data_IF_572830941913
#
_entry.id   IF_572830941913
#
_cell.length_a   1.000
_cell.length_b   1.000
_cell.length_c   1.000
_cell.angle_alpha   90.00
_cell.angle_beta   90.00
_cell.angle_gamma   90.00
#
_symmetry.space_group_name_H-M   'P 1'
#
loop_
_entity.id
_entity.type
_entity.pdbx_description
1 polymer ?
#
# COMPACT_ATOMS: atom_id res chain seq x y z
N UNK A 1 1.98 -14.89 -10.93
CA UNK A 1 2.51 -13.85 -11.06
C UNK A 1 2.96 -13.34 -10.40
N UNK A 2 4.55 -12.81 -10.57
CA UNK A 2 5.31 -12.58 -9.74
C UNK A 2 5.29 -11.26 -9.16
N UNK A 3 4.34 -10.67 -7.67
CA UNK A 3 4.17 -9.65 -7.67
C UNK A 3 5.78 -8.56 -7.49
N UNK A 4 6.72 -8.03 -8.39
CA UNK A 4 8.02 -7.45 -8.38
C UNK A 4 7.47 -5.98 -7.96
N UNK A 5 8.02 -5.87 -6.57
CA UNK A 5 8.07 -4.70 -5.94
C UNK A 5 8.19 -3.23 -6.82
N UNK A 6 7.27 -2.24 -7.29
CA UNK A 6 7.54 -1.23 -7.62
C UNK A 6 8.70 -0.02 -7.13
N UNK A 7 8.99 -0.38 -6.34
CA UNK A 7 10.16 -0.19 -5.61
C UNK A 7 11.64 -0.26 -6.17
N UNK A 8 11.77 -1.77 -6.62
CA UNK A 8 13.07 -2.47 -7.03
C UNK A 8 13.07 -2.19 -8.19
N UNK A 9 12.36 -2.23 -9.40
CA UNK A 9 11.73 -1.89 -10.13
C UNK A 9 12.54 -0.74 -10.89
N UNK A 10 12.08 0.53 -9.82
CA UNK A 10 12.82 1.86 -10.17
C UNK A 10 14.39 2.15 -9.62
N UNK A 11 14.98 1.55 -8.89
CA UNK A 11 16.14 1.32 -8.31
C UNK A 11 16.88 0.81 -9.41
N UNK A 12 16.76 -0.24 -10.28
CA UNK A 12 17.36 -1.47 -11.14
C UNK A 12 17.29 -0.24 -12.63
N UNK A 13 16.29 0.35 -12.86
CA UNK A 13 16.44 1.26 -13.93
C UNK A 13 17.00 2.50 -13.89
N UNK A 14 17.34 3.22 -12.80
CA UNK A 14 18.36 4.47 -12.24
C UNK A 14 19.19 3.91 -12.65
N UNK A 15 19.93 2.74 -11.88
CA UNK A 15 21.07 1.93 -11.68
C UNK A 15 21.39 2.07 -13.41
N UNK A 16 20.67 0.88 -14.17
CA UNK A 16 20.98 1.18 -15.82
C UNK A 16 20.70 1.96 -16.45
N UNK A 17 20.04 3.08 -15.91
CA UNK A 17 20.21 4.46 -16.76
C UNK A 17 21.10 5.04 -16.34
N UNK A 18 22.22 5.07 -15.86
CA UNK A 18 23.81 5.97 -15.35
C UNK A 18 24.35 4.78 -16.15
N UNK A 19 24.30 3.52 -16.11
CA UNK A 19 25.51 2.29 -16.66
C UNK A 19 25.45 2.91 -18.06
N UNK A 20 24.36 2.92 -19.21
CA UNK A 20 24.37 3.38 -20.62
C UNK A 20 24.36 4.65 -20.53
N UNK A 21 24.49 5.97 -19.99
CA UNK A 21 24.15 7.09 -20.04
C UNK A 21 26.14 7.42 -21.01
N UNK A 22 26.70 6.05 -20.46
CA UNK A 22 28.44 6.57 -20.81
C UNK A 22 28.92 5.98 -21.86
N UNK A 23 27.87 5.45 -22.64
CA UNK A 23 28.17 4.17 -23.56
C UNK A 23 28.31 4.79 -24.58
N UNK A 24 28.58 3.70 -25.53
CA UNK A 24 28.65 4.21 -27.09
C UNK A 24 27.36 3.92 -27.59
N UNK A 25 26.80 4.59 -28.23
CA UNK A 25 25.25 3.63 -29.06
C UNK A 25 25.12 3.03 -29.98
N UNK A 26 26.35 2.28 -30.52
CA UNK A 26 26.41 1.26 -30.46
C UNK A 26 26.27 -0.12 -29.86
N UNK A 27 26.82 0.45 -28.77
CA UNK A 27 26.79 -0.64 -27.51
C UNK A 27 25.58 -0.70 -26.63
N UNK A 28 25.17 0.68 -26.58
CA UNK A 28 23.34 0.38 -26.32
C UNK A 28 22.32 -0.26 -27.06
N UNK A 29 22.36 -0.31 -27.97
CA UNK A 29 21.80 -0.78 -28.73
C UNK A 29 21.50 -2.42 -29.18
N UNK A 30 22.63 -2.54 -29.22
CA UNK A 30 23.09 -4.09 -29.06
C UNK A 30 22.37 -4.88 -27.69
N UNK A 31 22.88 -4.15 -26.16
CA UNK A 31 22.07 -4.45 -24.89
C UNK A 31 20.96 -3.82 -24.60
N UNK A 32 20.70 -3.26 -25.54
CA UNK A 32 18.96 -3.18 -25.26
C UNK A 32 18.04 -4.46 -26.50
N UNK A 33 18.86 -4.94 -27.16
CA UNK A 33 18.55 -5.69 -28.56
C UNK A 33 17.51 -5.05 -29.35
N UNK A 34 17.79 -3.95 -29.93
CA UNK A 34 17.10 -2.81 -30.63
C UNK A 34 17.78 -2.46 -31.95
N UNK A 35 17.60 -1.77 -32.71
CA UNK A 35 17.82 -1.25 -33.67
C UNK A 35 17.64 0.02 -33.84
N UNK A 36 18.65 1.01 -34.82
CA UNK A 36 18.54 2.46 -35.43
C UNK A 36 17.23 2.62 -35.88
N UNK A 37 16.30 1.88 -36.50
CA UNK A 37 15.24 2.03 -36.90
C UNK A 37 14.18 1.56 -35.77
N UNK A 38 14.21 1.55 -34.78
CA UNK A 38 13.59 0.90 -33.39
C UNK A 38 13.48 -0.44 -33.38
N UNK A 39 11.80 -1.05 -32.97
CA UNK A 39 11.56 -2.09 -32.69
C UNK A 39 10.53 -2.62 -33.53
N UNK A 40 10.31 -3.56 -34.50
CA UNK A 40 8.94 -4.17 -35.17
C UNK A 40 7.89 -4.54 -34.56
N UNK A 41 6.63 -3.61 -34.66
CA UNK A 41 5.50 -4.13 -33.95
C UNK A 41 5.31 -5.66 -33.40
N UNK A 42 5.79 -6.79 -33.50
CA UNK A 42 5.84 -8.51 -33.07
C UNK A 42 7.04 -8.06 -32.22
N UNK A 43 8.05 -7.05 -32.07
CA UNK A 43 8.55 -7.33 -30.77
C UNK A 43 8.46 -6.50 -29.84
N UNK A 44 7.63 -5.36 -29.97
CA UNK A 44 7.21 -4.51 -29.01
C UNK A 44 6.05 -5.09 -28.13
N UNK A 45 5.07 -5.98 -29.28
CA UNK A 45 4.00 -6.77 -28.80
C UNK A 45 4.36 -7.95 -27.68
N UNK A 46 5.93 -8.10 -27.91
CA UNK A 46 6.11 -9.66 -27.16
C UNK A 46 6.85 -8.76 -25.78
N UNK A 47 7.74 -7.56 -25.98
CA UNK A 47 8.27 -6.61 -24.53
C UNK A 47 6.93 -6.31 -23.72
N UNK A 48 5.86 -6.08 -24.45
CA UNK A 48 4.47 -5.93 -23.37
C UNK A 48 4.42 -6.48 -22.70
N UNK A 49 4.02 -7.77 -23.43
CA UNK A 49 3.28 -9.14 -22.48
C UNK A 49 4.62 -9.81 -21.65
N UNK A 50 6.19 -9.61 -21.67
CA UNK A 50 6.90 -9.71 -20.76
C UNK A 50 7.01 -9.03 -19.33
N UNK A 51 6.90 -7.72 -20.28
CA UNK A 51 7.47 -6.74 -18.61
C UNK A 51 6.39 -5.49 -17.93
N UNK A 52 5.52 -5.99 -18.81
CA UNK A 52 3.93 -5.09 -18.54
C UNK A 52 3.89 -3.61 -19.07
N UNK A 53 3.07 -3.46 -19.06
CA UNK A 53 3.06 -1.71 -19.35
C UNK A 53 3.79 -1.02 -18.47
N UNK A 54 4.17 0.08 -19.27
CA UNK A 54 5.09 0.95 -18.71
C UNK A 54 4.35 2.50 -17.67
N UNK A 55 3.55 2.22 -16.75
CA UNK A 55 2.89 3.16 -16.11
C UNK A 55 2.88 3.15 -14.74
N UNK A 56 2.91 4.17 -14.25
CA UNK A 56 3.39 4.34 -13.08
C UNK A 56 2.20 3.82 -12.18
N UNK A 57 2.62 2.93 -11.28
CA UNK A 57 1.29 2.32 -10.29
C UNK A 57 0.95 3.18 -9.55
N UNK A 58 -0.41 3.58 -9.74
CA UNK A 58 -1.31 4.68 -9.02
C UNK A 58 -1.33 4.00 -7.52
N UNK A 59 -1.05 4.43 -6.99
CA UNK A 59 -1.36 3.84 -5.44
C UNK A 59 -2.57 3.28 -4.87
N UNK A 60 -2.87 2.07 -4.61
CA UNK A 60 -3.94 1.66 -4.17
C UNK A 60 -4.67 2.07 -3.60
N UNK A 61 -6.45 3.09 -4.03
CA UNK A 61 -7.01 4.17 -3.88
C UNK A 61 -8.00 3.32 -2.64
N UNK A 62 -6.85 3.56 -1.48
CA UNK A 62 -7.66 3.40 0.04
C UNK A 62 -9.19 4.15 -0.06
N UNK A 63 -9.90 3.11 0.41
CA UNK A 63 -11.50 3.91 0.44
C UNK A 63 -11.06 5.16 1.54
N UNK A 64 -11.30 5.89 1.31
CA UNK A 64 -11.43 7.42 2.43
C UNK A 64 -12.15 6.59 3.74
N UNK A 65 -12.91 5.78 3.99
CA UNK A 65 -13.25 5.00 5.26
C UNK A 65 -12.23 3.97 6.14
N UNK A 66 -11.58 3.41 5.19
CA UNK A 66 -9.96 2.81 5.15
C UNK A 66 -9.15 3.63 6.08
N UNK A 67 -9.22 4.80 5.84
CA UNK A 67 -8.45 6.14 5.99
C UNK A 67 -8.74 6.45 7.83
N UNK A 68 -9.90 6.19 7.73
CA UNK A 68 -10.52 6.76 8.76
C UNK A 68 -10.66 5.81 10.24
N UNK A 69 -10.74 4.46 9.75
CA UNK A 69 -10.69 3.47 10.53
C UNK A 69 -9.34 3.65 10.91
N UNK A 70 -7.98 3.59 9.89
CA UNK A 70 -6.60 3.12 10.10
C UNK A 70 -6.76 4.28 11.22
N UNK A 71 -6.51 5.68 10.95
CA UNK A 71 -5.98 7.09 11.90
C UNK A 71 -6.85 6.96 13.61
N UNK A 72 -7.90 6.13 13.65
CA UNK A 72 -8.66 5.87 15.22
C UNK A 72 -8.29 4.71 15.38
N UNK A 73 -8.04 3.64 14.96
CA UNK A 73 -6.63 2.04 15.52
C UNK A 73 -5.90 2.46 15.88
N UNK A 74 -5.62 2.93 16.95
CA UNK A 74 -4.05 3.45 17.81
C UNK A 74 -4.35 2.17 19.15
N UNK A 75 -2.61 1.89 19.32
CA UNK A 75 -2.43 1.31 20.47
C UNK A 75 -3.37 1.53 21.90
N UNK A 76 -3.23 3.03 21.89
CA UNK A 76 -4.23 4.00 23.18
C UNK A 76 -5.37 3.49 23.04
N UNK A 77 -6.43 3.76 21.83
CA UNK A 77 -7.75 3.54 21.20
C UNK A 77 -8.08 1.94 21.75
N UNK A 78 -6.97 1.08 21.82
CA UNK A 78 -7.49 -0.61 22.11
C UNK A 78 -7.51 -0.63 23.43
N UNK A 79 -6.55 -0.18 24.11
CA UNK A 79 -6.64 -0.09 25.38
C UNK A 79 -7.96 0.95 26.14
N UNK A 80 -8.47 2.11 25.15
CA UNK A 80 -9.45 2.78 25.55
C UNK A 80 -10.86 1.39 25.72
N UNK A 81 -11.25 0.98 24.03
CA UNK A 81 -12.00 -0.32 24.04
C UNK A 81 -11.76 -1.37 25.05
N UNK A 82 -11.17 -1.86 25.52
CA UNK A 82 -10.61 -2.45 26.16
C UNK A 82 -11.29 -2.58 27.94
N UNK A 83 -10.59 -1.04 28.41
CA UNK A 83 -11.48 -0.75 29.34
C UNK A 83 -13.00 -0.27 29.83
N UNK A 84 -13.27 0.46 27.99
CA UNK A 84 -15.59 0.60 27.38
C UNK A 84 -15.70 -1.15 27.96
N UNK A 85 -15.32 -2.39 27.55
CA UNK A 85 -15.21 -2.95 27.39
C UNK A 85 -15.37 -3.87 28.89
N UNK A 86 -14.94 -4.06 29.56
CA UNK A 86 -14.68 -3.75 30.99
C UNK A 86 -15.41 -3.56 32.14
N UNK A 87 -15.78 -2.07 31.90
CA UNK A 87 -16.39 -0.88 32.26
C UNK A 87 -18.01 -1.20 32.20
N UNK A 88 -18.26 -2.02 30.97
CA UNK A 88 -19.87 -2.68 30.44
C UNK A 88 -20.01 -4.01 31.08
N UNK A 89 -19.00 -4.89 31.60
CA UNK A 89 -19.33 -5.82 31.95
C UNK A 89 -19.79 -5.28 33.57
N UNK A 90 -19.09 -4.69 34.13
CA UNK A 90 -19.01 -4.57 35.75
C UNK A 90 -19.90 -3.61 36.27
N UNK A 91 -20.54 -2.87 35.09
CA UNK A 91 -21.21 -1.42 35.35
C UNK A 91 -22.55 -1.89 34.76
N UNK A 92 -22.72 -2.72 33.77
CA UNK A 92 -23.71 -2.81 33.49
C UNK A 92 -24.36 -3.96 32.97
N UNK A 93 -23.63 -5.16 32.88
CA UNK A 93 -23.79 -7.11 32.51
C UNK A 93 -24.15 -7.09 34.28
N UNK A 94 -22.98 -7.12 35.47
CA UNK A 94 -22.81 -7.79 36.50
C UNK A 94 -24.07 -7.41 37.56
N UNK A 95 -24.78 -5.75 37.22
CA UNK A 95 -25.44 -5.11 38.49
C UNK A 95 -26.44 -5.07 38.42
N UNK A 96 -27.57 -5.34 39.15
CA UNK A 96 -29.04 -4.96 39.39
C UNK A 96 -29.48 -3.98 38.65
N UNK A 97 -30.76 -4.19 38.00
CA UNK A 97 -31.52 -3.24 37.02
C UNK A 97 -31.63 -1.88 37.27
N UNK A 98 -31.51 -1.91 39.01
CA UNK A 98 -31.83 -0.48 39.51
C UNK A 98 -30.46 0.49 39.56
N UNK A 99 -29.01 -0.08 39.67
CA UNK A 99 -27.97 0.64 39.81
C UNK A 99 -27.22 0.58 38.24
N UNK A 100 -27.63 0.18 37.17
CA UNK A 100 -27.06 0.20 35.54
C UNK A 100 -26.38 1.44 35.56
N UNK A 101 -25.19 1.55 34.94
CA UNK A 101 -24.47 2.75 34.64
C UNK A 101 -23.78 2.98 33.48
N UNK A 102 -24.40 3.54 32.51
CA UNK A 102 -23.65 3.33 30.99
C UNK A 102 -23.19 4.49 30.52
N UNK A 103 -23.27 5.63 31.47
CA UNK A 103 -22.41 6.81 31.49
C UNK A 103 -20.93 6.86 31.06
N UNK A 104 -20.34 5.69 31.91
CA UNK A 104 -18.84 5.69 32.07
C UNK A 104 -18.43 4.70 30.60
N UNK A 105 -19.32 4.34 29.95
CA UNK A 105 -19.03 3.69 28.78
C UNK A 105 -19.27 4.09 27.40
N UNK A 106 -20.43 5.09 27.78
CA UNK A 106 -20.60 6.28 26.67
C UNK A 106 -19.32 7.17 26.68
N UNK A 107 -19.29 7.77 27.46
CA UNK A 107 -17.96 9.00 27.44
C UNK A 107 -16.61 8.04 27.05
N UNK A 108 -16.33 7.02 27.14
CA UNK A 108 -14.91 6.41 26.71
C UNK A 108 -14.77 6.10 25.31
N UNK A 109 -16.12 6.21 24.39
CA UNK A 109 -16.40 5.39 23.18
C UNK A 109 -16.58 6.93 22.41
N UNK A 110 -16.78 8.16 22.70
CA UNK A 110 -17.04 9.48 22.26
C UNK A 110 -16.22 10.44 22.49
N UNK A 111 -14.92 10.48 23.41
CA UNK A 111 -13.99 10.72 23.77
C UNK A 111 -12.79 10.35 22.63
#
# INVERSE_FOLDING_TARGET
>A
MLKFNSKDRIVTNATLAKQIAGKEKSEVLKQLDTSINGLSPTQAKKRLERDGLNEVSNKECHPRLHFLFDAFMTPFTGILLFLALLSFLTNYLFVPTDQKDLSTVIIMITI
#
